data_IF_264234181958
#
_entry.id   IF_264234181958
#
_cell.length_a   1.000
_cell.length_b   1.000
_cell.length_c   1.000
_cell.angle_alpha   90.00
_cell.angle_beta   90.00
_cell.angle_gamma   90.00
#
_symmetry.space_group_name_H-M   'P 1'
#
loop_
_entity.id
_entity.type
_entity.pdbx_description
1 polymer ?
#
# COMPACT_ATOMS: atom_id res chain seq x y z
N UNK A 1 -34.56 32.55 18.65
CA UNK A 1 -33.38 31.13 17.85
C UNK A 1 -33.35 30.03 17.95
N UNK A 2 -33.66 29.42 17.25
CA UNK A 2 -33.89 27.82 17.25
C UNK A 2 -32.55 26.91 17.95
N UNK A 3 -32.74 26.31 18.32
CA UNK A 3 -31.21 24.99 18.94
C UNK A 3 -30.46 25.24 18.24
N UNK A 4 -30.68 24.12 16.80
CA UNK A 4 -29.72 24.27 15.74
C UNK A 4 -29.25 25.65 15.47
N UNK A 5 -29.61 26.82 15.26
CA UNK A 5 -28.44 28.29 15.14
C UNK A 5 -27.90 28.30 16.50
N UNK A 6 -28.52 28.14 17.64
CA UNK A 6 -27.29 28.57 18.60
C UNK A 6 -25.90 27.25 18.88
N UNK A 7 -26.40 26.24 18.37
CA UNK A 7 -25.22 25.48 18.26
C UNK A 7 -24.10 25.57 16.80
N UNK A 8 -24.88 25.83 16.06
CA UNK A 8 -23.65 25.99 14.64
C UNK A 8 -23.20 27.43 15.18
N UNK A 9 -23.80 28.70 15.53
CA UNK A 9 -23.13 29.57 16.17
C UNK A 9 -21.95 29.67 16.91
N UNK A 10 -22.27 28.62 18.04
CA UNK A 10 -20.84 28.63 18.65
C UNK A 10 -19.91 27.49 18.36
N UNK A 11 -20.84 26.51 17.12
CA UNK A 11 -19.40 25.96 16.51
C UNK A 11 -18.33 26.95 15.64
N UNK A 12 -19.05 27.99 14.82
CA UNK A 12 -18.65 28.80 13.99
C UNK A 12 -17.96 29.66 15.44
N UNK A 13 -18.16 29.87 16.49
CA UNK A 13 -17.02 30.60 17.29
C UNK A 13 -15.73 29.79 17.76
N UNK A 14 -15.90 28.67 17.57
CA UNK A 14 -15.19 27.88 18.51
C UNK A 14 -14.18 27.28 17.15
N UNK A 15 -14.31 27.71 16.05
CA UNK A 15 -13.45 27.80 14.62
C UNK A 15 -12.95 28.93 14.70
N UNK A 16 -12.77 29.85 15.05
CA UNK A 16 -12.35 31.55 15.34
C UNK A 16 -11.88 31.70 15.96
N UNK A 17 -11.87 31.48 17.20
CA UNK A 17 -10.81 31.17 18.46
C UNK A 17 -10.00 30.15 18.33
N UNK A 18 -10.02 29.26 17.47
CA UNK A 18 -8.53 28.67 17.24
C UNK A 18 -7.69 28.94 15.94
N UNK A 19 -8.60 29.18 14.80
CA UNK A 19 -7.53 30.33 14.02
C UNK A 19 -7.10 31.61 14.22
N UNK A 20 -7.13 32.12 15.53
CA UNK A 20 -6.55 33.32 16.03
C UNK A 20 -5.74 32.96 16.56
N UNK A 21 -5.53 31.87 17.27
CA UNK A 21 -4.03 31.67 18.52
C UNK A 21 -3.35 30.70 17.07
N UNK A 22 -3.50 30.09 15.92
CA UNK A 22 -2.23 29.97 15.11
C UNK A 22 -1.78 31.08 14.41
N UNK A 23 -2.59 32.11 14.65
CA UNK A 23 -1.60 33.01 13.62
C UNK A 23 -0.51 33.83 14.44
N UNK A 24 -0.41 34.08 15.73
CA UNK A 24 0.60 34.78 16.54
C UNK A 24 1.82 34.03 16.47
N UNK A 25 1.76 32.93 15.91
CA UNK A 25 3.64 32.36 15.88
C UNK A 25 4.22 31.63 15.33
N UNK A 26 3.83 32.82 13.88
CA UNK A 26 4.74 33.17 12.73
C UNK A 26 5.86 34.77 12.68
N UNK A 27 6.62 34.92 13.40
CA UNK A 27 7.39 35.86 13.18
C UNK A 27 8.75 34.67 12.78
N UNK A 28 9.45 35.68 11.90
CA UNK A 28 10.98 35.32 11.22
C UNK A 28 11.28 34.25 10.24
N UNK A 29 10.95 34.73 9.39
CA UNK A 29 11.99 33.82 8.14
C UNK A 29 13.27 34.38 8.42
N UNK A 30 14.53 33.39 8.06
CA UNK A 30 15.29 33.90 7.49
C UNK A 30 15.92 34.11 6.11
N UNK A 31 16.19 35.11 5.86
CA UNK A 31 16.75 36.13 4.48
C UNK A 31 17.91 34.20 4.07
N UNK A 32 17.24 34.36 2.69
CA UNK A 32 18.21 33.02 2.25
C UNK A 32 19.63 33.86 1.80
N UNK A 33 20.55 33.29 2.01
CA UNK A 33 22.06 33.79 1.60
C UNK A 33 21.92 33.25 0.04
N UNK A 34 21.84 34.63 -0.99
CA UNK A 34 22.04 34.57 -2.41
C UNK A 34 23.69 33.64 -2.27
N UNK A 35 23.64 32.19 -2.88
CA UNK A 35 24.55 31.23 -3.29
C UNK A 35 24.73 31.89 -4.61
N UNK A 36 26.08 32.69 -4.74
CA UNK A 36 26.32 32.87 -6.23
C UNK A 36 26.95 31.80 -6.87
N UNK A 37 26.25 31.25 -7.91
CA UNK A 37 26.66 30.36 -8.80
C UNK A 37 27.03 30.74 -9.83
N UNK A 38 29.04 30.52 -9.47
CA UNK A 38 29.55 30.41 -10.74
C UNK A 38 29.24 30.08 -12.27
N UNK A 39 28.73 31.27 -13.10
CA UNK A 39 28.44 30.58 -14.41
C UNK A 39 30.04 29.97 -14.81
N UNK A 40 30.04 28.96 -15.00
CA UNK A 40 31.07 28.25 -15.80
C UNK A 40 30.98 28.65 -17.17
N UNK A 41 32.23 29.43 -17.85
CA UNK A 41 32.40 29.67 -19.01
C UNK A 41 32.11 28.95 -19.56
N UNK A 42 31.18 28.55 -21.36
CA UNK A 42 31.38 27.69 -21.90
C UNK A 42 32.81 27.52 -22.63
N UNK A 43 33.83 26.69 -22.89
CA UNK A 43 34.58 26.41 -23.69
C UNK A 43 34.23 25.54 -25.17
N UNK A 44 34.45 26.35 -25.97
CA UNK A 44 34.36 25.74 -27.45
C UNK A 44 35.05 24.51 -27.64
N UNK A 45 34.35 23.01 -27.37
CA UNK A 45 34.46 21.84 -27.86
C UNK A 45 34.75 21.72 -29.54
N UNK A 46 35.67 21.05 -29.80
CA UNK A 46 35.68 20.32 -31.14
C UNK A 46 34.34 19.40 -31.55
N UNK A 47 34.12 19.17 -33.06
CA UNK A 47 33.04 18.38 -32.90
C UNK A 47 33.42 16.45 -32.63
N UNK A 48 34.46 16.55 -32.33
CA UNK A 48 34.97 14.62 -31.73
C UNK A 48 34.90 15.09 -30.24
N UNK A 49 35.07 16.22 -29.58
CA UNK A 49 34.91 16.10 -28.19
C UNK A 49 33.29 16.37 -28.01
N UNK A 50 32.86 16.65 -28.58
CA UNK A 50 31.12 16.82 -28.59
C UNK A 50 30.91 15.23 -28.68
N UNK A 51 30.74 15.04 -29.48
CA UNK A 51 30.85 13.67 -30.39
C UNK A 51 31.10 12.60 -29.04
N UNK A 52 32.04 12.71 -28.11
CA UNK A 52 32.58 12.08 -26.90
C UNK A 52 31.74 11.94 -25.87
N UNK A 53 31.72 13.70 -25.20
CA UNK A 53 30.69 14.07 -24.54
C UNK A 53 29.65 13.66 -24.66
N UNK A 54 28.84 13.91 -25.58
CA UNK A 54 26.99 13.35 -25.78
C UNK A 54 27.53 12.23 -25.54
N UNK A 55 28.49 10.99 -25.87
CA UNK A 55 28.12 9.32 -26.01
C UNK A 55 28.23 9.26 -24.41
N UNK A 56 28.80 10.06 -23.34
CA UNK A 56 29.58 9.60 -22.12
C UNK A 56 27.72 10.61 -21.12
N UNK A 57 26.94 11.32 -21.86
CA UNK A 57 26.03 12.22 -21.43
C UNK A 57 24.78 11.16 -21.76
N UNK A 58 25.19 10.54 -22.31
CA UNK A 58 23.69 9.07 -22.79
C UNK A 58 23.88 7.73 -21.65
N UNK A 59 22.48 7.59 -21.09
CA UNK A 59 21.83 6.38 -20.38
C UNK A 59 22.50 5.08 -21.14
N UNK A 60 23.01 4.46 -22.10
CA UNK A 60 23.73 3.69 -22.84
C UNK A 60 25.15 3.77 -22.02
N UNK A 61 25.89 4.58 -22.18
CA UNK A 61 27.22 4.70 -21.21
C UNK A 61 27.21 4.79 -20.18
N UNK A 62 26.69 5.09 -19.72
CA UNK A 62 25.76 5.37 -17.94
C UNK A 62 25.40 3.39 -17.21
N UNK A 63 25.32 2.73 -18.29
CA UNK A 63 24.44 1.29 -17.74
C UNK A 63 25.84 0.75 -18.20
N UNK A 64 27.09 1.08 -18.69
CA UNK A 64 28.38 0.20 -18.88
C UNK A 64 29.70 0.55 -18.48
N UNK A 65 29.62 1.73 -17.91
CA UNK A 65 30.23 3.14 -17.86
C UNK A 65 30.82 3.27 -16.40
N UNK A 66 31.57 3.30 -15.59
CA UNK A 66 31.57 2.77 -13.93
C UNK A 66 31.40 4.09 -13.31
N UNK A 67 31.70 5.29 -13.76
CA UNK A 67 32.45 6.06 -13.20
C UNK A 67 31.77 7.63 -13.02
N UNK A 68 30.13 7.48 -12.27
CA UNK A 68 29.76 8.63 -12.27
C UNK A 68 29.02 9.23 -11.14
N UNK A 69 29.74 8.86 -9.96
CA UNK A 69 29.62 9.34 -8.41
C UNK A 69 28.48 9.29 -8.43
N UNK A 70 27.21 8.40 -8.90
CA UNK A 70 26.05 9.01 -8.36
C UNK A 70 25.75 7.91 -7.08
N UNK A 71 25.09 8.69 -6.59
CA UNK A 71 25.00 8.87 -5.16
C UNK A 71 23.43 7.72 -4.36
N UNK A 72 23.65 6.42 -4.23
CA UNK A 72 22.04 5.72 -3.86
C UNK A 72 21.62 7.04 -3.28
N UNK A 73 19.84 6.92 -3.15
CA UNK A 73 18.75 7.58 -2.14
C UNK A 73 18.67 7.06 -1.17
N UNK A 74 19.05 7.33 -0.26
CA UNK A 74 18.61 6.73 0.54
C UNK A 74 17.05 7.04 1.81
N UNK A 75 16.71 6.44 2.07
CA UNK A 75 15.34 6.64 3.08
C UNK A 75 15.44 7.53 4.02
N UNK A 76 16.94 7.53 4.87
CA UNK A 76 17.32 8.42 5.97
C UNK A 76 17.45 10.10 5.62
N UNK A 77 17.16 10.04 4.37
CA UNK A 77 18.32 11.14 3.76
C UNK A 77 19.56 11.73 3.19
N UNK A 78 19.71 12.85 2.97
CA UNK A 78 20.99 12.98 1.99
C UNK A 78 22.48 12.67 2.48
N UNK A 79 22.52 13.17 3.98
CA UNK A 79 23.49 12.75 4.88
C UNK A 79 23.90 11.14 5.24
N UNK A 80 22.70 10.09 4.38
CA UNK A 80 23.39 8.79 4.72
C UNK A 80 24.03 8.30 3.14
N UNK A 81 23.53 9.22 1.99
CA UNK A 81 23.91 8.60 0.54
C UNK A 81 25.20 8.31 0.45
N UNK A 82 25.71 7.41 -0.61
CA UNK A 82 26.92 6.50 -0.38
C UNK A 82 27.26 6.61 -2.04
N UNK A 83 28.48 6.31 -2.70
CA UNK A 83 28.10 6.26 -4.31
C UNK A 83 27.76 4.46 -4.22
N UNK A 84 27.07 4.41 -5.70
CA UNK A 84 26.21 3.61 -5.86
C UNK A 84 27.82 2.13 -6.27
N UNK A 85 27.51 1.01 -5.67
CA UNK A 85 28.22 0.03 -6.15
C UNK A 85 28.38 -0.33 -7.88
N UNK A 86 28.77 -0.69 -8.77
CA UNK A 86 29.16 -1.33 -9.60
C UNK A 86 28.13 -2.17 -10.43
N UNK A 87 27.62 -2.79 -9.21
CA UNK A 87 26.77 -3.85 -9.17
C UNK A 87 25.40 -3.10 -9.56
N UNK A 88 25.42 -1.95 -8.17
CA UNK A 88 23.70 -1.00 -8.28
C UNK A 88 23.10 0.00 -9.47
N UNK A 89 25.03 -0.02 -9.96
CA UNK A 89 24.77 1.14 -10.94
C UNK A 89 24.65 0.53 -12.72
N UNK A 90 25.50 -0.53 -13.02
CA UNK A 90 25.41 -1.33 -14.29
C UNK A 90 24.28 -2.33 -14.06
N UNK A 91 24.94 -3.79 -13.84
CA UNK A 91 23.92 -4.81 -14.24
C UNK A 91 22.46 -4.92 -12.91
N UNK A 92 22.44 -4.94 -11.84
CA UNK A 92 21.21 -4.18 -11.24
C UNK A 92 20.35 -3.34 -12.03
N UNK A 93 20.43 -2.13 -11.80
CA UNK A 93 19.71 -1.41 -13.20
C UNK A 93 18.98 -2.08 -14.28
N UNK A 94 19.47 -3.09 -15.14
CA UNK A 94 19.67 -3.61 -16.36
C UNK A 94 18.69 -4.74 -15.61
N UNK A 95 19.21 -5.85 -14.46
CA UNK A 95 17.66 -6.83 -13.76
C UNK A 95 16.52 -6.04 -13.48
N UNK A 96 16.70 -4.63 -12.95
CA UNK A 96 15.51 -3.97 -12.64
C UNK A 96 14.46 -3.60 -13.80
N UNK A 97 15.40 -3.05 -15.03
CA UNK A 97 14.68 -3.12 -16.18
C UNK A 97 14.05 -4.16 -16.64
N UNK A 98 14.83 -5.17 -16.73
CA UNK A 98 13.96 -6.52 -16.96
C UNK A 98 12.63 -6.93 -15.93
N UNK A 99 12.86 -6.66 -15.16
CA UNK A 99 11.89 -7.17 -14.14
C UNK A 99 10.79 -6.29 -14.04
N UNK A 100 11.40 -4.56 -14.90
CA UNK A 100 9.88 -3.86 -14.55
C UNK A 100 9.36 -4.56 -15.83
N UNK A 101 9.98 -4.78 -17.54
CA UNK A 101 9.05 -5.22 -18.14
C UNK A 101 8.40 -6.71 -18.19
N UNK A 102 8.82 -7.27 -17.44
CA UNK A 102 7.84 -8.66 -16.81
C UNK A 102 6.79 -8.10 -16.24
N UNK A 103 7.03 -6.59 -15.03
CA UNK A 103 5.47 -6.44 -14.62
C UNK A 103 4.53 -5.48 -15.54
N UNK A 104 5.43 -4.82 -16.61
CA UNK A 104 4.07 -4.48 -17.90
C UNK A 104 3.76 -5.84 -18.59
N UNK A 105 4.52 -6.90 -19.05
CA UNK A 105 3.98 -7.47 -19.78
C UNK A 105 2.33 -8.37 -18.88
N UNK A 106 2.86 -8.47 -17.10
CA UNK A 106 1.73 -8.84 -16.05
C UNK A 106 0.50 -8.00 -16.20
N UNK A 107 0.68 -7.17 -16.27
CA UNK A 107 -0.27 -5.58 -16.64
C UNK A 107 -1.21 -5.76 -18.00
N UNK A 108 -0.31 -5.58 -19.16
CA UNK A 108 -1.28 -5.64 -20.58
C UNK A 108 -1.41 -6.70 -20.74
N UNK A 109 -0.92 -7.49 -21.29
CA UNK A 109 -0.98 -8.98 -21.79
C UNK A 109 -2.03 -10.32 -20.49
N UNK A 110 -1.68 -10.02 -19.62
CA UNK A 110 -2.25 -10.70 -17.89
C UNK A 110 -3.30 -9.95 -17.95
N UNK A 111 -3.11 -8.22 -18.16
CA UNK A 111 -4.59 -7.90 -17.49
C UNK A 111 -4.29 -8.27 -15.36
N UNK A 112 -3.40 -8.11 -15.13
CA UNK A 112 -2.95 -8.05 -13.72
C UNK A 112 -3.08 -6.74 -13.22
N UNK A 113 -4.26 -6.63 -12.58
CA UNK A 113 -4.49 -5.01 -12.26
C UNK A 113 -3.83 -4.24 -12.56
N UNK A 114 -4.37 -3.49 -13.86
CA UNK A 114 -3.20 -2.92 -14.84
C UNK A 114 -3.47 -1.26 -14.41
N UNK A 115 -4.42 -0.88 -13.40
CA UNK A 115 -4.81 0.19 -12.88
C UNK A 115 -3.41 0.52 -11.90
N UNK A 116 -3.17 -0.05 -11.44
CA UNK A 116 -1.73 0.41 -10.01
C UNK A 116 -0.36 -0.42 -10.59
N UNK A 117 -0.79 -1.59 -11.06
CA UNK A 117 0.82 -2.47 -11.40
C UNK A 117 1.23 -1.51 -13.18
N UNK A 118 0.41 -0.60 -14.05
CA UNK A 118 1.25 0.17 -15.25
C UNK A 118 2.40 1.22 -14.57
N UNK A 119 1.34 2.15 -13.41
CA UNK A 119 1.95 3.50 -12.74
C UNK A 119 3.37 2.93 -12.32
N UNK A 120 3.49 1.95 -11.04
CA UNK A 120 4.20 1.08 -10.61
C UNK A 120 5.33 0.56 -11.07
N UNK A 121 5.25 0.20 -11.96
CA UNK A 121 6.12 -0.50 -13.19
C UNK A 121 6.83 0.88 -13.96
N UNK A 122 5.87 1.77 -14.46
CA UNK A 122 6.62 2.80 -14.67
C UNK A 122 7.44 4.11 -14.16
N UNK A 123 6.80 3.61 -12.95
CA UNK A 123 8.08 4.59 -11.85
C UNK A 123 8.88 3.48 -11.41
N UNK A 124 9.40 2.62 -11.29
CA UNK A 124 10.16 1.45 -11.51
C UNK A 124 11.55 1.83 -12.84
N UNK A 125 10.67 1.70 -13.73
CA UNK A 125 11.46 2.10 -15.13
C UNK A 125 12.19 3.47 -14.74
N UNK A 126 11.54 4.44 -14.09
CA UNK A 126 12.10 6.15 -14.24
C UNK A 126 13.04 5.65 -13.32
N UNK A 127 12.86 5.24 -12.23
CA UNK A 127 13.79 5.10 -10.74
C UNK A 127 15.12 4.55 -11.59
N UNK A 128 15.39 3.79 -12.47
CA UNK A 128 16.42 2.71 -12.70
C UNK A 128 16.91 3.47 -13.93
N UNK A 129 16.58 4.73 -14.59
CA UNK A 129 17.17 5.13 -15.41
C UNK A 129 18.75 6.10 -15.13
N UNK A 130 19.62 5.68 -15.89
CA UNK A 130 20.75 6.29 -15.48
C UNK A 130 20.72 7.96 -15.47
N UNK A 131 21.74 8.64 -14.56
CA UNK A 131 21.71 9.68 -14.76
C UNK A 131 20.38 11.02 -14.48
N UNK A 132 19.72 10.33 -14.69
CA UNK A 132 18.60 10.98 -14.93
C UNK A 132 18.20 11.46 -12.94
N UNK A 133 18.60 11.12 -11.85
CA UNK A 133 18.13 11.64 -10.54
C UNK A 133 16.54 11.18 -9.94
N UNK A 134 15.96 10.93 -10.89
CA UNK A 134 14.50 11.23 -10.61
C UNK A 134 13.80 10.12 -9.43
N UNK A 135 14.87 9.08 -8.87
CA UNK A 135 14.45 8.74 -7.51
C UNK A 135 14.92 9.59 -5.98
N UNK A 136 16.09 10.53 -6.54
CA UNK A 136 16.49 11.34 -5.36
C UNK A 136 15.57 12.32 -4.82
N UNK A 137 16.23 12.93 -3.81
CA UNK A 137 15.07 13.30 -2.78
C UNK A 137 14.94 15.12 -3.61
N UNK A 138 15.45 15.34 -4.61
CA UNK A 138 14.78 16.63 -5.54
C UNK A 138 13.99 15.75 -6.68
N UNK A 139 14.20 14.73 -7.19
CA UNK A 139 13.66 13.94 -7.95
C UNK A 139 12.41 13.93 -8.35
N UNK A 140 11.52 13.87 -9.11
CA UNK A 140 10.04 14.03 -9.17
C UNK A 140 9.50 12.81 -8.74
N UNK A 141 10.17 11.45 -8.83
CA UNK A 141 9.52 10.55 -7.70
C UNK A 141 10.14 10.45 -6.32
N UNK A 142 11.24 11.04 -6.11
CA UNK A 142 11.31 11.20 -4.27
C UNK A 142 10.41 12.34 -3.67
N UNK A 143 10.09 13.45 -4.66
CA UNK A 143 8.87 14.68 -4.45
C UNK A 143 7.73 13.70 -4.19
N UNK A 144 7.13 12.83 -5.09
CA UNK A 144 6.05 11.99 -5.01
C UNK A 144 6.24 11.33 -3.53
N UNK A 145 6.86 10.56 -3.15
CA UNK A 145 7.60 9.87 -2.73
C UNK A 145 7.00 10.35 -1.01
N UNK A 146 8.04 11.56 -0.46
CA UNK A 146 7.64 12.94 0.25
C UNK A 146 6.34 13.06 0.44
N UNK A 147 5.81 13.81 -0.74
CA UNK A 147 4.37 14.03 -0.62
C UNK A 147 3.35 13.23 -0.10
N UNK A 148 3.70 11.94 -0.32
CA UNK A 148 1.95 11.44 0.28
C UNK A 148 2.10 9.41 0.79
N UNK A 149 3.58 9.37 0.75
CA UNK A 149 3.85 7.52 1.00
C UNK A 149 4.62 7.70 2.14
N UNK A 150 6.03 8.26 2.08
CA UNK A 150 6.74 8.58 3.52
C UNK A 150 5.64 9.01 4.63
N UNK A 151 4.60 9.91 4.48
CA UNK A 151 3.70 10.42 5.33
C UNK A 151 2.49 9.75 5.13
N UNK A 152 2.02 8.66 4.85
CA UNK A 152 0.84 7.87 4.75
C UNK A 152 -0.06 8.37 3.92
N UNK A 153 -0.04 10.11 3.33
CA UNK A 153 -1.38 10.47 2.96
C UNK A 153 -1.44 9.89 2.15
N UNK A 154 -1.56 9.45 0.71
CA UNK A 154 -1.95 9.01 -0.71
C UNK A 154 -2.67 7.41 -0.09
N UNK A 155 -1.98 6.69 0.80
CA UNK A 155 -2.78 5.50 1.24
C UNK A 155 -4.14 5.68 2.12
N UNK A 156 -4.00 7.00 3.20
CA UNK A 156 -5.18 6.98 3.35
C UNK A 156 -6.24 7.66 2.88
N UNK A 157 -6.07 8.31 1.78
CA UNK A 157 -7.23 8.64 0.78
C UNK A 157 -7.65 7.82 -0.47
N UNK A 158 -6.35 6.61 -0.99
CA UNK A 158 -7.07 5.57 -1.07
C UNK A 158 -8.43 4.55 -0.12
N UNK A 159 -7.79 4.74 0.84
CA UNK A 159 -8.50 3.62 1.86
C UNK A 159 -10.17 4.49 2.00
N UNK A 160 -10.09 6.04 1.87
CA UNK A 160 -11.59 6.84 1.86
C UNK A 160 -11.79 6.62 0.39
N UNK A 161 -11.72 6.43 -0.38
CA UNK A 161 -11.79 6.36 -1.61
C UNK A 161 -12.59 4.50 -2.09
N UNK A 162 -12.02 3.60 -1.13
CA UNK A 162 -12.31 2.50 -1.03
C UNK A 162 -13.56 2.51 0.12
N UNK A 163 -13.69 2.85 0.98
CA UNK A 163 -14.80 3.40 1.90
C UNK A 163 -15.90 3.98 0.77
N UNK A 164 -16.13 5.06 0.18
CA UNK A 164 -16.89 5.17 -0.66
C UNK A 164 -17.41 4.48 -2.02
N UNK A 165 -16.43 3.39 -2.01
CA UNK A 165 -16.59 2.53 -3.11
C UNK A 165 -17.91 1.67 -2.19
N UNK A 166 -17.42 0.82 -1.00
CA UNK A 166 -17.62 -0.12 -0.29
C UNK A 166 -18.77 -0.27 -0.15
N UNK A 167 -20.25 -0.94 -0.14
CA UNK A 167 -21.20 -1.58 0.31
C UNK A 167 -20.71 -2.61 1.03
N UNK A 168 -21.08 -2.27 2.53
CA UNK A 168 -20.89 -3.12 3.59
C UNK A 168 -22.23 -4.09 4.16
N UNK A 169 -23.72 -3.78 2.99
CA UNK A 169 -24.97 -4.71 3.30
C UNK A 169 -24.34 -6.28 3.21
N UNK A 170 -23.41 -6.81 2.40
CA UNK A 170 -23.49 -8.36 2.52
C UNK A 170 -22.14 -8.60 3.54
N UNK A 171 -21.41 -7.65 4.03
CA UNK A 171 -20.60 -8.10 5.40
C UNK A 171 -21.23 -8.14 6.59
N UNK A 172 -22.33 -6.95 6.78
CA UNK A 172 -23.55 -6.42 7.73
C UNK A 172 -24.36 -8.06 7.58
N UNK A 173 -24.75 -8.25 6.34
CA UNK A 173 -25.93 -9.24 6.55
C UNK A 173 -25.02 -10.38 6.59
N UNK A 174 -23.95 -10.84 6.83
CA UNK A 174 -22.93 -12.03 6.97
C UNK A 174 -21.83 -11.71 7.80
N UNK A 175 -21.84 -11.44 9.34
CA UNK A 175 -20.70 -10.85 10.04
C UNK A 175 -19.60 -11.95 10.12
N UNK A 176 -19.94 -13.45 10.03
CA UNK A 176 -18.88 -14.40 10.48
C UNK A 176 -17.65 -14.19 9.23
N UNK A 177 -18.28 -14.01 7.78
CA UNK A 177 -17.12 -13.57 7.17
C UNK A 177 -15.87 -12.58 7.51
N UNK A 178 -16.39 -11.84 8.80
CA UNK A 178 -15.08 -11.17 9.65
C UNK A 178 -13.76 -12.20 9.92
N UNK A 179 -14.61 -13.64 10.03
CA UNK A 179 -13.55 -14.61 10.81
C UNK A 179 -12.50 -15.07 9.85
N UNK A 180 -12.91 -14.76 8.23
CA UNK A 180 -11.66 -15.27 7.46
C UNK A 180 -10.63 -14.29 7.06
N UNK A 181 -10.41 -12.87 7.52
CA UNK A 181 -9.92 -11.21 7.64
C UNK A 181 -9.00 -11.89 8.87
N UNK A 182 -9.65 -12.63 9.57
CA UNK A 182 -8.93 -13.00 11.33
C UNK A 182 -7.92 -13.96 11.13
N UNK A 183 -8.29 -15.04 10.43
CA UNK A 183 -7.88 -15.95 9.83
C UNK A 183 -6.18 -16.01 8.97
N UNK A 184 -6.78 -14.61 7.64
CA UNK A 184 -5.40 -14.22 7.14
C UNK A 184 -4.52 -13.96 7.71
N UNK A 185 -4.55 -13.75 8.76
CA UNK A 185 -3.38 -13.44 10.00
C UNK A 185 -2.53 -14.09 10.59
N UNK A 186 -2.66 -14.94 10.22
CA UNK A 186 -1.55 -16.39 10.58
C UNK A 186 -0.51 -15.83 9.41
N UNK A 187 -0.80 -15.14 8.09
CA UNK A 187 0.45 -14.57 7.89
C UNK A 187 1.41 -14.00 8.54
N UNK A 188 1.05 -12.68 9.52
CA UNK A 188 1.84 -11.96 10.22
C UNK A 188 2.41 -13.45 11.20
N UNK A 189 2.20 -13.91 11.92
CA UNK A 189 1.97 -14.73 13.20
C UNK A 189 3.47 -16.23 12.68
N UNK A 190 3.18 -16.45 11.26
CA UNK A 190 4.08 -17.27 10.40
C UNK A 190 5.42 -16.69 9.92
N UNK A 191 5.34 -15.57 9.49
CA UNK A 191 6.20 -14.69 9.29
C UNK A 191 7.11 -14.23 10.68
N UNK A 192 6.44 -13.88 11.80
CA UNK A 192 7.43 -13.93 13.06
C UNK A 192 7.86 -14.89 13.34
N UNK A 193 7.03 -16.34 13.02
CA UNK A 193 8.40 -17.14 13.71
C UNK A 193 9.49 -18.03 12.55
N UNK A 194 8.81 -17.26 11.08
CA UNK A 194 9.96 -17.45 10.11
C UNK A 194 11.31 -16.73 9.80
N UNK A 195 10.78 -15.20 10.42
CA UNK A 195 12.04 -14.49 10.80
C UNK A 195 13.40 -15.00 12.13
N UNK A 196 12.43 -15.18 13.17
CA UNK A 196 13.63 -15.79 14.12
C UNK A 196 14.29 -16.70 13.95
N UNK A 197 13.41 -17.45 12.83
CA UNK A 197 14.07 -18.91 13.17
C UNK A 197 15.18 -18.76 11.87
N UNK A 198 15.29 -17.98 11.34
CA UNK A 198 16.41 -17.14 10.09
C UNK A 198 17.42 -16.13 10.84
N UNK A 199 17.24 -15.94 12.13
CA UNK A 199 17.84 -15.49 13.33
C UNK A 199 17.49 -13.81 13.26
N UNK A 200 17.12 -13.72 13.07
CA UNK A 200 16.70 -11.84 13.13
C UNK A 200 16.00 -11.95 14.42
N UNK A 201 16.17 -11.14 15.46
CA UNK A 201 16.05 -10.49 16.97
C UNK A 201 14.37 -10.33 16.64
N UNK A 202 13.60 -10.91 17.96
CA UNK A 202 12.30 -10.49 17.78
C UNK A 202 11.58 -9.49 18.60
N UNK A 203 12.43 -8.39 18.30
CA UNK A 203 11.84 -6.86 17.98
C UNK A 203 11.74 -7.22 16.12
N UNK A 204 13.05 -6.96 15.72
CA UNK A 204 13.00 -6.85 14.50
C UNK A 204 12.48 -8.10 13.40
N UNK A 205 12.25 -8.98 13.78
CA UNK A 205 10.90 -10.34 13.33
C UNK A 205 9.88 -9.76 13.61
N UNK A 206 9.52 -8.99 14.88
CA UNK A 206 8.40 -8.40 14.73
C UNK A 206 7.94 -7.33 14.32
N UNK A 207 9.21 -6.39 13.55
CA UNK A 207 8.86 -5.57 12.30
C UNK A 207 7.94 -6.05 11.37
N UNK A 208 9.31 -7.23 10.68
CA UNK A 208 9.04 -8.17 9.77
C UNK A 208 7.87 -8.52 9.34
N UNK A 209 7.08 -9.35 10.64
CA UNK A 209 6.30 -10.31 10.55
C UNK A 209 5.04 -9.70 10.38
N UNK A 210 5.07 -8.43 10.02
CA UNK A 210 3.87 -7.25 9.85
C UNK A 210 3.35 -7.41 8.35
N UNK A 211 4.83 -7.60 7.52
CA UNK A 211 4.33 -7.77 6.09
C UNK A 211 3.74 -8.68 5.35
N UNK A 212 3.27 -9.58 6.43
CA UNK A 212 2.81 -10.92 6.14
C UNK A 212 1.15 -10.30 6.30
N UNK A 213 0.54 -9.20 6.45
CA UNK A 213 -0.84 -8.31 6.57
C UNK A 213 -1.08 -8.07 5.53
N UNK A 214 -0.30 -7.44 4.57
CA UNK A 214 -0.47 -6.99 3.34
C UNK A 214 -0.65 -5.45 3.03
N UNK A 215 -0.57 -5.01 4.41
CA UNK A 215 -0.94 -3.74 4.96
C UNK A 215 0.24 -2.85 5.10
N UNK A 216 0.50 -1.94 4.11
CA UNK A 216 1.80 -0.94 3.32
C UNK A 216 2.02 0.24 4.94
N UNK A 217 0.77 0.44 5.18
CA UNK A 217 0.74 2.07 6.65
C UNK A 217 0.98 1.05 7.95
N UNK A 218 0.17 0.03 7.75
CA UNK A 218 0.43 -0.72 9.09
C UNK A 218 2.05 -1.35 9.47
N UNK A 219 2.56 -1.64 8.41
CA UNK A 219 4.10 -2.22 8.47
C UNK A 219 4.75 -1.34 8.71
N UNK A 220 4.59 0.03 7.93
CA UNK A 220 5.21 0.97 8.45
C UNK A 220 5.23 2.02 9.35
N UNK A 221 4.40 1.80 9.96
CA UNK A 221 4.22 2.19 11.51
C UNK A 221 4.72 1.42 12.55
N UNK A 222 4.84 0.05 12.18
CA UNK A 222 5.68 -0.87 13.22
C UNK A 222 7.16 -1.05 12.83
N UNK A 223 7.53 -0.87 11.40
CA UNK A 223 8.56 -0.62 11.50
C UNK A 223 9.31 0.62 11.82
N UNK A 224 8.67 1.76 12.15
CA UNK A 224 9.33 2.97 12.52
C UNK A 224 9.34 2.69 13.99
N UNK A 225 8.70 1.93 14.86
CA UNK A 225 8.69 1.65 16.05
C UNK A 225 9.47 0.64 16.81
N UNK A 226 9.55 -0.44 16.28
CA UNK A 226 9.98 -1.97 16.22
C UNK A 226 11.88 -2.01 15.65
N UNK A 227 12.02 -1.27 14.11
CA UNK A 227 12.94 -1.86 13.87
C UNK A 227 13.24 -0.31 12.93
N UNK A 228 13.59 0.94 13.34
CA UNK A 228 13.33 2.02 12.08
C UNK A 228 14.68 2.20 11.29
N UNK A 229 15.72 1.28 11.42
CA UNK A 229 16.76 1.14 10.42
C UNK A 229 16.47 0.06 9.53
N UNK A 230 15.61 -0.82 9.37
CA UNK A 230 14.96 -1.74 8.46
C UNK A 230 13.44 -1.13 7.62
N UNK A 231 13.26 0.27 8.51
CA UNK A 231 11.89 0.86 7.94
C UNK A 231 11.82 0.79 6.17
N UNK A 232 13.41 1.32 5.29
CA UNK A 232 13.65 1.33 4.43
C UNK A 232 13.06 0.03 3.45
N UNK A 233 13.38 -0.95 4.17
CA UNK A 233 13.60 -2.55 3.52
C UNK A 233 12.11 -3.35 3.71
N UNK A 234 11.43 -3.08 4.62
CA UNK A 234 10.36 -3.67 5.34
C UNK A 234 9.12 -2.27 4.59
N UNK A 235 9.36 -1.03 4.43
CA UNK A 235 8.02 -0.59 3.13
C UNK A 235 8.60 -0.92 1.73
N UNK A 236 9.58 -0.73 1.22
CA UNK A 236 9.58 -1.79 -0.14
C UNK A 236 9.48 -2.46 -0.37
N UNK A 237 9.61 -3.92 0.53
CA UNK A 237 9.06 -5.40 0.40
C UNK A 237 6.93 -5.30 1.06
N UNK A 238 6.60 -4.75 2.09
CA UNK A 238 5.40 -4.55 2.18
C UNK A 238 4.60 -3.60 0.82
N UNK A 239 4.90 -2.64 0.05
CA UNK A 239 4.55 -2.16 -1.12
C UNK A 239 4.63 -2.98 -2.68
N UNK A 240 5.54 -3.83 -2.30
CA UNK A 240 6.12 -4.78 -3.50
C UNK A 240 4.94 -5.83 -3.74
N UNK A 241 5.10 -6.66 -2.66
CA UNK A 241 4.05 -7.35 -2.22
C UNK A 241 2.55 -6.93 -2.52
N UNK A 242 1.79 -6.16 -1.74
CA UNK A 242 0.59 -5.49 -2.20
C UNK A 242 0.78 -5.46 -4.03
N UNK A 243 1.62 -5.36 -4.17
CA UNK A 243 1.70 -5.10 -6.04
C UNK A 243 1.48 -6.20 -6.73
N UNK A 244 2.42 -7.28 -6.01
CA UNK A 244 2.06 -8.88 -6.80
C UNK A 244 0.83 -9.78 -5.91
N UNK A 245 -0.03 -9.01 -5.01
CA UNK A 245 -1.18 -9.63 -4.89
C UNK A 245 -1.66 -10.56 -6.03
N UNK A 246 -2.33 -9.69 -7.35
CA UNK A 246 -2.58 -10.84 -8.57
C UNK A 246 -1.76 -11.80 -9.14
N UNK A 247 -0.38 -11.73 -8.39
CA UNK A 247 0.31 -12.58 -9.29
C UNK A 247 0.41 -13.85 -8.29
N UNK A 248 0.35 -13.85 -7.03
CA UNK A 248 0.56 -14.85 -5.92
C UNK A 248 -0.74 -15.28 -5.29
N UNK A 249 -2.10 -14.58 -5.24
CA UNK A 249 -3.07 -15.18 -4.79
C UNK A 249 -3.45 -16.25 -5.60
N UNK A 250 -3.72 -15.52 -7.20
CA UNK A 250 -4.44 -16.54 -7.94
C UNK A 250 -4.02 -18.34 -8.43
N UNK A 251 -2.46 -18.65 -8.25
CA UNK A 251 -2.11 -19.74 -8.11
C UNK A 251 -2.18 -20.83 -7.06
N UNK A 252 -2.26 -20.32 -5.61
CA UNK A 252 -2.30 -20.42 -4.30
C UNK A 252 -4.22 -20.95 -4.24
N UNK A 253 -5.38 -19.92 -4.91
CA UNK A 253 -6.41 -20.57 -5.13
C UNK A 253 -6.73 -21.58 -5.82
N UNK A 254 -6.07 -22.14 -6.85
CA UNK A 254 -6.13 -22.65 -7.76
C UNK A 254 -5.84 -23.97 -7.31
N UNK A 255 -4.99 -23.51 -6.77
CA UNK A 255 -4.12 -25.06 -5.88
C UNK A 255 -4.69 -25.58 -4.31
N UNK A 256 -5.15 -24.68 -4.03
CA UNK A 256 -6.28 -25.26 -2.70
C UNK A 256 -7.73 -25.33 -3.00
N UNK A 257 -8.51 -24.79 -3.87
CA UNK A 257 -9.76 -24.87 -3.95
C UNK A 257 -10.35 -25.72 -5.50
N UNK A 258 -11.69 -26.58 -5.06
CA UNK A 258 -11.66 -27.32 -6.23
C UNK A 258 -12.60 -26.36 -7.46
N UNK A 259 -12.90 -26.76 -8.15
CA UNK A 259 -13.97 -26.23 -9.27
C UNK A 259 -15.01 -25.73 -8.94
N UNK A 260 -16.09 -27.21 -7.92
CA UNK A 260 -17.04 -27.05 -7.78
C UNK A 260 -16.92 -26.30 -6.35
N UNK A 261 -16.19 -25.78 -5.56
CA UNK A 261 -16.03 -24.84 -4.81
C UNK A 261 -16.00 -23.48 -5.07
N UNK A 262 -15.36 -22.93 -6.01
CA UNK A 262 -15.05 -21.86 -6.93
C UNK A 262 -16.52 -21.39 -7.64
N UNK A 263 -17.24 -22.27 -8.07
CA UNK A 263 -18.58 -22.07 -8.25
C UNK A 263 -19.94 -21.41 -7.93
N UNK A 264 -19.28 -21.98 -6.42
CA UNK A 264 -20.50 -21.31 -5.41
C UNK A 264 -20.97 -20.25 -5.71
N UNK A 265 -21.96 -19.77 -5.83
CA UNK A 265 -22.85 -18.58 -5.82
C UNK A 265 -22.94 -17.59 -4.49
N UNK A 266 -22.35 -16.85 -4.03
CA UNK A 266 -23.12 -16.19 -2.79
C UNK A 266 -24.05 -15.61 -3.06
N UNK A 267 -24.92 -15.99 -1.49
CA UNK A 267 -26.52 -15.35 -1.11
C UNK A 267 -26.41 -14.53 -0.53
N UNK A 268 -27.19 -12.73 -0.28
CA UNK A 268 -27.43 -11.96 0.92
C UNK A 268 -28.08 -12.75 1.65
N UNK A 269 -28.16 -12.97 2.90
CA UNK A 269 -28.76 -13.67 3.98
C UNK A 269 -29.90 -12.80 4.25
N UNK A 270 -29.38 -11.32 4.38
CA UNK A 270 -30.51 -10.40 5.10
C UNK A 270 -30.50 -9.58 4.23
N UNK A 271 -31.81 -8.54 4.26
CA UNK A 271 -32.13 -7.34 4.25
C UNK A 271 -31.44 -6.13 5.23
N UNK A 272 -29.74 -5.49 4.90
CA UNK A 272 -29.66 -4.29 5.92
C UNK A 272 -30.38 -3.17 5.76
N UNK A 273 -30.71 -2.68 6.69
CA UNK A 273 -31.32 -1.13 7.11
C UNK A 273 -30.64 -0.32 6.94
N UNK A 274 -30.70 0.78 5.99
CA UNK A 274 -30.21 2.02 5.90
C UNK A 274 -29.41 2.28 6.96
N UNK A 275 -30.24 2.74 8.35
CA UNK A 275 -29.40 3.14 9.54
C UNK A 275 -28.17 2.38 9.72
N UNK A 276 -28.61 1.02 9.36
CA UNK A 276 -27.64 -0.07 9.94
C UNK A 276 -26.41 0.09 9.64
N UNK A 277 -26.33 0.44 8.15
CA UNK A 277 -25.21 1.07 6.78
C UNK A 277 -24.56 2.26 7.34
N UNK A 278 -25.51 2.98 7.72
CA UNK A 278 -25.06 4.35 8.07
C UNK A 278 -24.20 4.56 9.57
N UNK A 279 -24.61 3.54 10.46
CA UNK A 279 -24.04 3.53 11.98
C UNK A 279 -22.77 2.54 11.77
N UNK A 280 -23.12 1.37 11.47
CA UNK A 280 -21.57 0.77 11.00
C UNK A 280 -20.27 1.33 10.98
N UNK A 281 -20.06 2.05 9.97
CA UNK A 281 -18.62 3.17 10.14
C UNK A 281 -18.68 3.86 11.05
N UNK A 282 -19.31 4.55 12.09
CA UNK A 282 -19.00 5.41 13.17
C UNK A 282 -18.65 3.79 14.30
N UNK A 283 -19.46 2.47 14.63
CA UNK A 283 -19.08 1.68 14.97
C UNK A 283 -17.66 1.76 15.05
N UNK A 284 -17.60 0.83 13.84
CA UNK A 284 -16.38 0.56 13.46
C UNK A 284 -15.22 1.31 13.96
N UNK A 285 -14.88 2.78 13.51
CA UNK A 285 -14.21 3.87 13.82
C UNK A 285 -14.26 3.72 15.30
N UNK A 286 -15.68 4.19 16.18
CA UNK A 286 -15.41 4.13 17.59
C UNK A 286 -14.19 2.90 18.16
N UNK A 287 -15.04 1.64 18.16
CA UNK A 287 -14.30 0.52 18.65
C UNK A 287 -12.69 0.59 18.18
N UNK A 288 -12.28 0.79 16.59
CA UNK A 288 -10.45 1.62 16.53
C UNK A 288 -10.36 2.35 17.14
N UNK A 289 -10.88 3.12 17.95
CA UNK A 289 -10.40 4.29 18.65
C UNK A 289 -10.30 3.57 20.34
N UNK A 290 -11.06 3.14 20.63
CA UNK A 290 -11.25 2.73 21.73
C UNK A 290 -9.68 1.22 22.28
N UNK A 291 -10.13 0.43 21.12
CA UNK A 291 -9.61 -0.99 21.39
C UNK A 291 -7.91 -0.11 20.90
N UNK A 292 -7.59 0.56 19.41
CA UNK A 292 -6.15 0.84 19.03
C UNK A 292 -6.72 1.74 18.23
N UNK A 293 -6.13 3.05 18.87
CA UNK A 293 -6.26 4.45 18.63
C UNK A 293 -5.12 4.81 17.39
N UNK A 294 -4.06 3.56 17.47
CA UNK A 294 -3.29 3.81 16.31
C UNK A 294 -3.36 3.60 15.02
N UNK A 295 -4.45 2.90 14.96
CA UNK A 295 -5.22 2.27 13.66
C UNK A 295 -6.45 3.79 13.19
N UNK A 296 -6.41 4.27 13.99
CA UNK A 296 -7.43 5.34 13.71
C UNK A 296 -7.36 6.18 12.23
N UNK A 297 -6.20 6.61 11.50
CA UNK A 297 -5.96 7.04 10.24
C UNK A 297 -6.41 6.74 9.73
N UNK A 298 -6.26 5.29 9.46
CA UNK A 298 -6.91 4.19 8.43
C UNK A 298 -8.36 3.84 8.48
N UNK A 299 -8.81 3.45 9.38
CA UNK A 299 -9.80 3.05 9.39
C UNK A 299 -10.51 4.46 9.83
N UNK A 300 -10.72 5.51 10.01
CA UNK A 300 -11.06 6.72 9.72
C UNK A 300 -11.34 6.99 8.35
N UNK A 301 -10.02 7.26 7.92
CA UNK A 301 -10.75 7.57 6.71
C UNK A 301 -11.44 6.88 5.86
N UNK A 302 -11.29 5.68 5.86
CA UNK A 302 -12.23 4.58 5.01
C UNK A 302 -13.90 4.39 5.69
N UNK A 303 -13.88 4.63 7.09
CA UNK A 303 -15.14 5.09 7.97
C UNK A 303 -15.72 6.70 7.04
N UNK A 304 -14.90 7.58 7.06
CA UNK A 304 -15.41 8.80 6.57
C UNK A 304 -16.09 8.38 4.76
N UNK A 305 -15.40 7.88 4.31
CA UNK A 305 -15.64 7.99 2.59
C UNK A 305 -16.93 6.90 2.51
N UNK A 306 -17.05 6.01 3.25
CA UNK A 306 -18.28 4.94 3.94
C UNK A 306 -19.41 5.74 4.33
N UNK A 307 -19.46 6.70 5.22
CA UNK A 307 -20.00 6.99 6.11
C UNK A 307 -20.45 8.79 4.55
N UNK A 308 -20.19 9.09 3.81
CA UNK A 308 -20.08 9.76 2.90
C UNK A 308 -21.27 9.23 2.18
N UNK A 309 -20.93 7.80 1.32
CA UNK A 309 -21.60 7.21 0.52
C UNK A 309 -23.10 7.17 1.10
N UNK A 310 -22.96 6.39 2.34
CA UNK A 310 -24.25 5.68 2.92
C UNK A 310 -25.26 7.07 3.65
N UNK A 311 -24.63 8.28 4.00
CA UNK A 311 -25.37 9.50 4.15
C UNK A 311 -26.56 9.87 3.30
N UNK A 312 -26.18 9.94 1.87
CA UNK A 312 -26.98 9.86 0.62
C UNK A 312 -27.00 11.91 0.71
N UNK A 313 -26.44 12.56 1.56
CA UNK A 313 -26.26 14.09 1.75
C UNK A 313 -25.28 14.88 0.69
N UNK A 314 -24.46 14.39 0.38
CA UNK A 314 -22.85 14.06 -0.33
C UNK A 314 -22.50 13.61 -1.45
N UNK A 315 -23.69 13.30 -2.24
CA UNK A 315 -23.24 12.30 -3.44
C UNK A 315 -21.89 13.41 -4.29
N UNK A 316 -22.09 14.09 -4.38
CA UNK A 316 -21.32 14.65 -5.51
C UNK A 316 -19.54 14.74 -4.47
N UNK A 317 -19.62 15.07 -3.23
CA UNK A 317 -18.52 13.75 -2.52
C UNK A 317 -17.92 13.02 -2.46
N UNK A 318 -18.55 12.06 -2.55
CA UNK A 318 -18.63 10.16 -2.45
C UNK A 318 -18.36 9.96 -4.24
N UNK A 319 -18.99 10.71 -4.95
CA UNK A 319 -18.87 10.27 -6.68
C UNK A 319 -17.25 10.77 -7.01
N UNK A 320 -16.73 12.04 -5.98
CA UNK A 320 -15.28 12.42 -6.24
C UNK A 320 -14.70 11.45 -5.76
N UNK A 321 -14.60 11.12 -4.42
CA UNK A 321 -14.00 10.41 -3.92
C UNK A 321 -13.44 8.86 -4.49
N UNK A 322 -14.74 8.16 -4.79
CA UNK A 322 -14.60 7.22 -5.49
C UNK A 322 -14.18 6.49 -6.85
N UNK A 323 -13.97 8.01 -7.35
CA UNK A 323 -13.78 7.55 -8.86
C UNK A 323 -12.59 9.19 -9.21
N UNK A 324 -12.97 10.14 -9.19
CA UNK A 324 -11.46 11.22 -9.76
C UNK A 324 -10.26 11.67 -8.62
N UNK A 325 -11.05 11.22 -7.73
CA UNK A 325 -9.74 11.35 -6.45
C UNK A 325 -8.79 10.21 -5.96
N UNK A 326 -9.41 9.54 -5.81
CA UNK A 326 -8.92 7.51 -6.03
C UNK A 326 -7.72 7.61 -7.47
N UNK A 327 -8.70 7.89 -8.76
CA UNK A 327 -7.50 7.99 -9.79
C UNK A 327 -6.09 8.49 -9.57
N UNK A 328 -6.62 10.04 -9.28
CA UNK A 328 -4.91 10.80 -9.20
C UNK A 328 -4.39 10.08 -8.55
N UNK A 329 -5.06 9.97 -6.97
CA UNK A 329 -3.92 9.40 -5.78
C UNK A 329 -3.13 8.11 -6.30
N UNK A 330 -4.16 7.03 -7.11
CA UNK A 330 -3.76 5.83 -7.65
C UNK A 330 -2.10 5.87 -8.47
N UNK A 331 -2.24 7.27 -9.36
CA UNK A 331 -1.46 7.30 -10.12
C UNK A 331 0.01 7.95 -9.41
N UNK A 332 -0.47 8.80 -8.43
CA UNK A 332 0.99 9.42 -7.51
C UNK A 332 1.49 8.07 -6.74
N UNK A 333 0.54 7.38 -6.08
CA UNK A 333 0.86 6.24 -5.03
C UNK A 333 1.56 5.28 -5.78
N UNK A 334 1.07 4.64 -7.33
CA UNK A 334 2.40 3.95 -8.04
C UNK A 334 3.14 4.61 -8.65
N UNK A 335 3.46 5.45 -8.74
CA UNK A 335 4.43 5.94 -9.61
C UNK A 335 5.62 6.16 -8.35
N UNK A 336 4.65 6.71 -7.13
CA UNK A 336 6.04 7.05 -5.92
C UNK A 336 6.33 5.23 -5.12
N UNK A 337 5.45 4.76 -5.01
CA UNK A 337 6.03 2.70 -4.68
C UNK A 337 6.82 2.44 -5.89
N UNK A 338 6.77 3.08 -7.27
CA UNK A 338 7.61 2.53 -8.55
C UNK A 338 9.25 3.07 -8.26
N UNK A 339 9.20 4.19 -7.47
CA UNK A 339 10.68 4.78 -6.96
C UNK A 339 11.53 3.61 -5.96
N UNK A 340 10.67 3.02 -5.15
CA UNK A 340 10.97 1.63 -4.35
C UNK A 340 11.52 0.55 -5.14
N UNK A 341 11.81 0.64 -6.16
CA UNK A 341 11.60 -0.06 -7.33
C UNK A 341 13.53 -0.25 -8.06
N UNK A 342 14.41 0.86 -7.76
CA UNK A 342 15.37 1.12 -7.63
C UNK A 342 16.53 -0.01 -7.65
N UNK A 343 17.40 -0.19 -8.58
CA UNK A 343 18.35 -1.29 -7.95
C UNK A 343 19.22 -1.16 -6.55
N UNK A 344 19.40 0.17 -5.95
CA UNK A 344 20.44 0.26 -4.86
C UNK A 344 19.30 -0.37 -3.57
N UNK A 345 17.74 -0.15 -3.91
CA UNK A 345 17.01 -0.55 -2.70
C UNK A 345 16.09 -2.06 -2.77
N UNK A 346 16.21 -2.73 -4.36
CA UNK A 346 15.53 -3.76 -4.30
C UNK A 346 16.48 -5.06 -4.45
N UNK A 347 17.48 -4.88 -4.88
CA UNK A 347 18.69 -5.74 -5.04
C UNK A 347 20.14 -6.07 -3.97
N UNK A 348 19.29 -5.82 -2.64
CA UNK A 348 20.22 -5.49 -1.59
C UNK A 348 19.57 -7.14 -0.71
N UNK A 349 20.92 -7.66 -0.37
CA UNK A 349 20.32 -9.01 0.34
C UNK A 349 19.36 -9.38 1.54
N UNK A 350 19.57 -8.20 2.21
CA UNK A 350 18.79 -7.79 3.42
C UNK A 350 17.57 -7.91 3.02
N UNK A 351 16.85 -6.87 2.37
CA UNK A 351 15.99 -6.68 1.54
C UNK A 351 15.34 -7.28 0.79
N UNK A 352 16.60 -8.60 -0.23
CA UNK A 352 16.01 -10.16 -0.52
C UNK A 352 15.30 -10.65 0.62
N UNK A 353 16.00 -11.11 1.36
CA UNK A 353 15.81 -11.85 2.66
C UNK A 353 14.25 -11.63 3.80
N UNK A 354 14.07 -10.49 3.44
CA UNK A 354 12.75 -9.39 4.70
C UNK A 354 11.48 -9.60 2.90
N UNK A 355 12.18 -9.86 1.73
CA UNK A 355 11.64 -10.03 0.46
C UNK A 355 10.69 -11.30 0.76
N UNK A 356 11.93 -12.51 0.30
CA UNK A 356 11.50 -13.87 0.40
C UNK A 356 10.62 -14.89 1.78
N UNK A 357 10.57 -13.91 3.12
CA UNK A 357 10.01 -13.95 4.32
C UNK A 357 8.46 -13.40 4.08
N UNK A 358 8.55 -11.89 3.79
CA UNK A 358 7.16 -11.49 2.70
C UNK A 358 5.77 -12.22 1.63
N UNK A 359 6.64 -12.81 1.32
CA UNK A 359 6.44 -13.70 -0.05
C UNK A 359 5.66 -14.85 0.60
N UNK A 360 6.62 -15.73 1.27
CA UNK A 360 6.51 -16.55 2.16
C UNK A 360 5.50 -16.76 2.88
N UNK A 361 5.29 -15.45 4.04
CA UNK A 361 3.74 -15.03 4.57
C UNK A 361 2.54 -14.47 4.15
N UNK A 362 3.03 -13.94 3.09
CA UNK A 362 1.34 -13.39 1.99
C UNK A 362 0.73 -15.20 1.54
N UNK A 363 1.62 -15.93 1.23
CA UNK A 363 1.15 -17.38 0.97
C UNK A 363 0.36 -18.09 1.76
N UNK A 364 1.15 -17.90 3.21
CA UNK A 364 0.39 -18.87 3.97
C UNK A 364 -0.59 -18.12 4.85
N UNK A 365 -0.72 -16.66 4.50
CA UNK A 365 -1.78 -16.24 5.00
C UNK A 365 -2.87 -16.71 4.00
N UNK A 366 -2.66 -15.99 2.55
CA UNK A 366 -3.96 -16.37 1.30
C UNK A 366 -4.78 -18.23 1.84
N UNK A 367 -3.28 -18.90 1.66
CA UNK A 367 -3.89 -20.14 2.03
C UNK A 367 -4.42 -20.59 3.60
N UNK A 368 -4.17 -19.77 4.94
CA UNK A 368 -4.61 -20.12 5.98
C UNK A 368 -6.39 -19.24 5.94
N UNK A 369 -6.68 -18.03 4.94
CA UNK A 369 -7.99 -17.31 4.79
C UNK A 369 -8.54 -18.49 3.95
N UNK A 370 -8.23 -18.84 3.14
CA UNK A 370 -8.81 -20.24 1.97
C UNK A 370 -9.31 -21.26 2.68
N UNK A 371 -8.25 -21.75 3.51
CA UNK A 371 -8.88 -22.51 4.91
C UNK A 371 -9.70 -22.50 5.61
N UNK A 372 -9.23 -21.51 5.85
CA UNK A 372 -10.51 -21.49 7.30
C UNK A 372 -12.29 -21.07 5.96
N UNK A 373 -12.19 -21.01 5.13
CA UNK A 373 -13.51 -20.71 4.51
C UNK A 373 -13.53 -22.42 4.02
N UNK A 374 -12.59 -22.68 3.95
CA UNK A 374 -13.24 -24.36 3.87
C UNK A 374 -13.90 -24.93 5.40
N UNK A 375 -13.00 -24.73 6.53
CA UNK A 375 -13.40 -25.35 7.59
C UNK A 375 -14.62 -24.75 7.74
N UNK A 376 -15.05 -23.21 7.61
CA UNK A 376 -16.36 -23.30 7.98
C UNK A 376 -17.79 -23.24 6.99
N UNK A 377 -17.04 -23.86 6.13
CA UNK A 377 -17.91 -24.87 5.03
C UNK A 377 -18.63 -26.20 5.61
N UNK A 378 -17.58 -26.64 6.54
CA UNK A 378 -18.46 -27.63 7.19
C UNK A 378 -18.93 -27.67 8.35
N UNK A 379 -19.08 -26.76 8.74
CA UNK A 379 -19.82 -26.23 9.98
C UNK A 379 -20.58 -25.01 9.42
N UNK A 380 -20.95 -24.50 8.40
CA UNK A 380 -22.19 -23.85 8.01
C UNK A 380 -23.26 -24.45 7.33
N UNK A 381 -24.54 -24.04 7.37
CA UNK A 381 -25.41 -24.77 6.83
C UNK A 381 -25.96 -23.91 5.22
N UNK A 382 -24.96 -23.06 4.94
CA UNK A 382 -24.87 -21.68 4.78
C UNK A 382 -23.47 -21.82 3.13
N UNK A 383 -23.37 -22.34 2.20
CA UNK A 383 -22.01 -22.45 1.82
C UNK A 383 -21.34 -21.10 1.50
N UNK A 384 -20.05 -21.05 2.22
CA UNK A 384 -19.08 -20.02 1.49
C UNK A 384 -18.23 -20.24 0.11
N UNK A 385 -18.05 -19.41 -0.56
CA UNK A 385 -17.29 -19.85 -1.88
C UNK A 385 -15.75 -19.73 -1.19
N UNK A 386 -14.71 -20.39 -1.31
CA UNK A 386 -13.58 -20.32 -0.27
C UNK A 386 -12.66 -19.32 -1.44
N UNK A 387 -13.06 -18.80 -2.41
CA UNK A 387 -12.56 -17.94 -3.03
C UNK A 387 -12.51 -16.89 -2.07
N UNK A 388 -13.36 -16.26 -1.29
CA UNK A 388 -13.36 -14.81 -0.31
C UNK A 388 -12.70 -15.47 0.48
N UNK A 389 -11.94 -16.39 0.91
CA UNK A 389 -11.20 -16.59 2.41
C UNK A 389 -9.84 -15.72 1.59
N UNK A 390 -9.45 -16.08 0.30
CA UNK A 390 -8.03 -15.19 0.12
C UNK A 390 -7.89 -13.58 0.24
N UNK A 391 -9.37 -12.98 -0.37
CA UNK A 391 -9.35 -11.62 0.24
C UNK A 391 -9.45 -11.23 1.66
N UNK A 392 -9.01 -11.94 2.52
CA UNK A 392 -8.87 -11.89 4.20
C UNK A 392 -7.46 -11.45 4.24
N UNK A 393 -6.74 -11.12 3.17
CA UNK A 393 -5.35 -10.45 3.05
C UNK A 393 -5.89 -9.27 2.71
N UNK A 394 -4.81 -8.16 3.55
CA UNK A 394 -5.32 -6.94 3.71
C UNK A 394 -5.03 -5.68 2.84
N UNK A 395 -5.14 -6.08 1.63
CA UNK A 395 -4.46 -5.52 0.09
C UNK A 395 -5.89 -4.74 -0.05
N UNK A 396 -6.12 -4.06 0.76
CA UNK A 396 -7.62 -3.32 0.19
C UNK A 396 -7.35 -2.29 -1.15
N UNK A 397 -8.13 -2.22 -2.34
CA UNK A 397 -9.29 -3.39 -2.68
C UNK A 397 -8.92 -4.13 -3.30
N UNK A 398 -7.75 -4.31 -3.54
CA UNK A 398 -6.77 -5.28 -4.35
C UNK A 398 -6.89 -6.78 -4.50
N UNK A 399 -7.09 -7.45 -3.46
CA UNK A 399 -7.20 -8.38 -3.07
C UNK A 399 -8.90 -8.89 -2.87
N UNK A 400 -9.95 -8.57 -2.86
CA UNK A 400 -11.24 -8.60 -3.05
C UNK A 400 -11.24 -8.67 -4.61
N UNK A 401 -10.76 -7.48 -5.23
CA UNK A 401 -11.18 -7.32 -7.06
C UNK A 401 -10.39 -8.80 -7.54
N UNK A 402 -9.33 -9.39 -7.39
CA UNK A 402 -8.40 -10.38 -7.44
C UNK A 402 -9.80 -11.58 -7.37
N UNK A 403 -10.28 -11.66 -6.20
CA UNK A 403 -11.01 -12.83 -5.92
C UNK A 403 -12.37 -12.60 -6.41
N UNK A 404 -12.73 -11.15 -7.12
CA UNK A 404 -13.84 -11.50 -7.77
C UNK A 404 -13.41 -11.58 -9.30
N UNK A 405 -12.17 -11.56 -10.18
CA UNK A 405 -11.63 -11.45 -11.10
C UNK A 405 -11.55 -13.12 -11.33
N UNK A 406 -11.04 -14.08 -10.59
CA UNK A 406 -10.92 -15.23 -10.46
C UNK A 406 -12.14 -15.72 -10.41
N UNK A 407 -13.39 -15.83 -9.68
CA UNK A 407 -14.67 -15.72 -9.38
C UNK A 407 -15.70 -16.19 -10.55
N UNK A 408 -15.09 -14.71 -11.20
CA UNK A 408 -15.85 -14.61 -12.59
C UNK A 408 -15.36 -15.18 -14.09
N UNK A 409 -14.19 -16.18 -13.74
CA UNK A 409 -13.34 -16.65 -14.85
C UNK A 409 -13.59 -18.15 -15.08
N UNK A 410 -14.05 -18.47 -13.30
CA UNK A 410 -14.46 -20.29 -13.22
C UNK A 410 -16.03 -20.06 -13.71
N UNK A 411 -16.66 -19.01 -13.59
CA UNK A 411 -18.71 -19.08 -13.67
C UNK A 411 -18.71 -17.14 -13.86
N UNK A 412 -19.03 -17.17 -15.36
CA UNK A 412 -19.35 -15.56 -15.99
C UNK A 412 -20.68 -15.46 -15.07
N UNK A 413 -20.21 -14.26 -14.65
CA UNK A 413 -21.87 -13.64 -13.74
C UNK A 413 -21.15 -13.70 -11.87
N UNK A 414 -20.65 -14.47 -11.86
CA UNK A 414 -20.71 -14.68 -10.46
C UNK A 414 -19.54 -13.79 -9.56
N UNK A 415 -20.15 -12.58 -9.54
CA UNK A 415 -19.69 -11.20 -9.00
C UNK A 415 -19.25 -11.21 -6.97
N UNK A 416 -17.58 -11.48 -7.22
CA UNK A 416 -17.91 -12.07 -5.58
C UNK A 416 -17.02 -10.64 -4.55
N UNK A 417 -17.58 -9.86 -5.63
CA UNK A 417 -16.19 -8.52 -4.93
C UNK A 417 -17.15 -7.75 -3.75
N UNK A 418 -18.42 -7.33 -3.68
CA UNK A 418 -19.14 -7.08 -2.39
C UNK A 418 -19.29 -8.27 -1.49
N UNK A 419 -19.16 -9.39 -1.64
CA UNK A 419 -18.96 -10.52 -0.84
C UNK A 419 -17.86 -10.65 -0.20
N UNK A 420 -16.30 -10.30 -1.32
CA UNK A 420 -14.89 -10.17 -0.66
C UNK A 420 -14.64 -9.48 0.11
N UNK A 421 -15.44 -8.27 -0.14
CA UNK A 421 -14.91 -6.48 0.69
C UNK A 421 -14.97 -7.06 2.17
N UNK A 422 -15.79 -8.30 2.78
CA UNK A 422 -16.42 -8.18 4.41
C UNK A 422 -14.85 -8.56 4.77
N UNK A 423 -14.37 -9.93 4.26
CA UNK A 423 -12.89 -10.24 4.63
C UNK A 423 -11.88 -9.47 4.60
N UNK A 424 -12.02 -8.79 3.27
CA UNK A 424 -10.69 -7.74 2.92
C UNK A 424 -10.64 -6.86 3.95
N UNK A 425 -11.40 -5.68 4.46
CA UNK A 425 -11.89 -5.02 5.94
C UNK A 425 -11.10 -5.72 6.87
N UNK A 426 -12.06 -6.59 7.36
CA UNK A 426 -11.80 -7.30 8.21
C UNK A 426 -9.83 -7.95 8.71
N UNK A 427 -9.59 -7.99 7.07
CA UNK A 427 -8.15 -8.30 7.11
C UNK A 427 -7.18 -7.04 7.53
N UNK A 428 -7.54 -5.68 7.31
CA UNK A 428 -6.62 -4.70 7.61
C UNK A 428 -7.21 -4.17 8.94
N UNK A 429 -8.26 -4.53 9.99
CA UNK A 429 -8.92 -4.34 11.39
C UNK A 429 -7.76 -5.53 12.03
N UNK A 430 -7.37 -6.59 11.59
CA UNK A 430 -6.95 -7.98 11.63
C UNK A 430 -5.30 -7.68 11.84
N UNK A 431 -4.81 -7.27 10.77
CA UNK A 431 -3.85 -6.62 10.90
C UNK A 431 -3.58 -5.61 11.80
N UNK A 432 -3.91 -4.60 12.32
CA UNK A 432 -4.03 -3.29 13.27
C UNK A 432 -3.84 -4.10 14.43
N UNK A 433 -4.77 -4.83 14.57
CA UNK A 433 -4.92 -6.03 15.88
C UNK A 433 -3.84 -6.46 16.21
N UNK A 434 -2.74 -7.63 15.50
CA UNK A 434 -2.15 -7.82 15.45
C UNK A 434 -0.25 -7.20 15.83
N UNK A 435 -0.72 -5.68 14.80
CA UNK A 435 0.40 -4.86 14.73
C UNK A 435 0.52 -4.60 16.71
N UNK A 436 -0.97 -4.08 17.06
CA UNK A 436 -0.87 -3.49 18.52
C UNK A 436 -0.64 -4.48 19.69
N UNK A 437 -0.74 -5.67 19.57
CA UNK A 437 -0.35 -7.03 20.24
C UNK A 437 0.78 -7.07 19.91
N UNK A 438 1.44 -7.22 18.84
CA UNK A 438 3.36 -7.10 18.59
C UNK A 438 3.81 -5.92 19.86
N UNK A 439 3.33 -4.56 19.56
CA UNK A 439 3.85 -3.31 20.18
C UNK A 439 4.05 -3.60 21.44
N UNK A 440 2.64 -3.82 21.77
CA UNK A 440 2.37 -4.40 23.76
C UNK A 440 3.54 -5.18 23.90
N UNK A 441 4.31 -5.91 23.61
CA UNK A 441 4.79 -6.98 23.80
C UNK A 441 6.65 -6.35 24.39
N UNK A 442 7.03 -5.07 23.69
CA UNK A 442 8.27 -4.54 23.40
C UNK A 442 8.03 -2.99 24.10
N UNK A 443 6.45 -2.77 24.89
CA UNK A 443 6.54 -1.90 25.23
C UNK A 443 6.86 -1.61 26.84
#
# INVERSE_FOLDING_TARGET
MNLKQILISLLFAMIALTSMSEASSHDTAPITEEVSTEKQTYESKTIGELAGSWWQTTGLNALFDVNDGEMTSEPKGAAYEREMTWFESSLGRIIMILIVFILFYLAIAKNFEPLLLIPIAFGGLLANIPLAGMGGEGGMLGIIYNMGIANEFFPLLIFMGVGAMTDFGPLLANPKTAILGGAAQFGIFGALVGAVIIGFDIQDASAISIIGGADGPTSIFIANRLAPDMLGAIAVAAYSYMALVPVIQPPIMRALTTKEERVIVMKTTRKVHRLEKLIFPIVVLMLALLLLPESAPLIGAFAFGNFAKESGVVDRLSDTMQNSLINIVTIFLGLGVGSKLAADKFLVLETMGIMVIGLIAFSVGTAAGVLMAKVMNKYSDEPINPLIGAAGVSAVPMSARVVSKVGSEEKPGNVLLMHAMGPNVAGVIGSAVAAGVLLSIFK
#
